data_IF_601629177349
#
_entry.id   IF_601629177349
#
_cell.length_a   1.000
_cell.length_b   1.000
_cell.length_c   1.000
_cell.angle_alpha   90.00
_cell.angle_beta   90.00
_cell.angle_gamma   90.00
#
_symmetry.space_group_name_H-M   'P 1'
#
loop_
_entity.id
_entity.type
_entity.pdbx_description
1 polymer ?
#
# COMPACT_ATOMS: atom_id res chain seq x y z
N UNK A 1 19.01 -31.68 -4.72
CA UNK A 1 18.48 -30.41 -4.44
C UNK A 1 18.65 -30.29 -3.48
N UNK A 2 19.60 -29.69 -2.43
CA UNK A 2 19.86 -28.98 -0.87
C UNK A 2 18.89 -28.60 -0.93
N UNK A 3 18.31 -28.54 0.33
CA UNK A 3 16.77 -27.17 0.45
C UNK A 3 17.50 -26.66 1.36
N UNK A 4 17.81 -25.33 1.35
CA UNK A 4 18.51 -24.93 1.97
C UNK A 4 17.70 -24.30 3.65
N UNK A 5 18.12 -24.64 4.75
CA UNK A 5 17.16 -24.37 5.94
C UNK A 5 16.48 -23.28 5.54
N UNK A 6 15.33 -23.45 5.38
CA UNK A 6 14.63 -22.16 5.64
C UNK A 6 15.05 -21.35 7.37
N UNK A 7 15.37 -20.64 7.29
CA UNK A 7 16.23 -19.21 8.52
C UNK A 7 15.20 -19.00 9.07
N UNK A 8 15.26 -19.20 10.66
CA UNK A 8 13.88 -18.82 11.32
C UNK A 8 14.25 -17.48 11.83
N UNK A 9 13.97 -16.04 11.06
CA UNK A 9 13.96 -14.96 11.38
C UNK A 9 13.18 -14.47 12.62
N UNK A 10 13.31 -13.90 13.46
CA UNK A 10 12.18 -13.38 14.23
C UNK A 10 11.49 -12.24 13.54
N UNK A 11 10.40 -11.60 13.82
CA UNK A 11 9.55 -10.43 13.54
C UNK A 11 10.20 -9.92 13.61
N UNK A 12 11.23 -9.02 14.66
CA UNK A 12 11.94 -7.83 15.15
C UNK A 12 13.26 -7.67 14.05
N UNK A 13 13.37 -8.93 13.91
CA UNK A 13 14.97 -8.83 12.93
C UNK A 13 13.95 -8.26 11.37
N UNK A 14 13.48 -9.19 11.25
CA UNK A 14 12.64 -9.10 9.68
C UNK A 14 12.16 -7.86 10.00
N UNK A 15 11.76 -6.74 11.04
CA UNK A 15 11.47 -5.60 10.42
C UNK A 15 12.56 -4.64 10.35
N UNK A 16 13.59 -4.86 11.22
CA UNK A 16 15.08 -4.10 10.97
C UNK A 16 15.64 -4.57 9.41
N UNK A 17 15.33 -5.86 9.21
CA UNK A 17 16.20 -5.84 7.93
C UNK A 17 15.46 -5.27 6.44
N UNK A 18 14.06 -5.04 6.98
CA UNK A 18 13.41 -3.51 5.56
C UNK A 18 13.75 -2.47 5.73
N UNK A 19 13.90 -1.89 7.49
CA UNK A 19 13.92 -0.50 7.54
C UNK A 19 15.25 0.22 8.02
N UNK A 20 16.00 -0.61 8.79
CA UNK A 20 17.11 -0.57 9.25
C UNK A 20 18.67 -0.30 8.12
N UNK A 21 18.68 0.52 7.57
CA UNK A 21 18.86 0.92 6.21
C UNK A 21 19.57 2.51 6.15
N UNK A 22 21.12 2.44 5.78
CA UNK A 22 21.31 4.02 5.59
C UNK A 22 20.45 4.59 4.74
N UNK A 23 20.19 6.23 5.05
CA UNK A 23 19.74 6.82 4.07
C UNK A 23 19.73 6.83 2.52
N UNK A 24 21.28 6.80 2.53
CA UNK A 24 21.47 6.62 0.73
C UNK A 24 21.52 5.37 0.47
N UNK A 25 20.94 4.13 1.11
CA UNK A 25 20.71 2.77 0.97
C UNK A 25 19.67 2.73 -0.58
N UNK A 26 20.83 2.02 -1.93
CA UNK A 26 19.53 1.52 -3.35
C UNK A 26 19.01 0.34 -2.76
N UNK A 27 17.59 0.06 -2.30
CA UNK A 27 16.77 -0.90 -2.60
C UNK A 27 16.60 -1.48 -4.03
N UNK A 28 16.71 -0.87 -4.70
CA UNK A 28 16.69 -1.26 -6.36
C UNK A 28 17.47 -2.81 -6.30
N UNK A 29 19.17 -2.22 -6.02
CA UNK A 29 20.03 -2.99 -5.89
C UNK A 29 20.48 -4.06 -4.85
N UNK A 30 20.36 -3.53 -3.59
CA UNK A 30 20.62 -4.68 -2.43
C UNK A 30 18.95 -5.32 -1.82
N UNK A 31 18.39 -6.03 -2.19
CA UNK A 31 17.13 -6.13 -1.64
C UNK A 31 17.75 -7.40 -0.35
N UNK A 32 17.03 -7.23 0.89
CA UNK A 32 16.84 -7.94 1.44
C UNK A 32 16.18 -9.48 1.14
N UNK A 33 17.35 -10.16 0.76
CA UNK A 33 17.01 -11.67 0.09
C UNK A 33 16.36 -12.38 1.77
N UNK A 34 15.01 -12.26 2.53
CA UNK A 34 14.36 -12.99 3.25
C UNK A 34 13.87 -14.29 2.84
N UNK A 35 14.13 -15.59 2.86
CA UNK A 35 13.22 -16.33 2.23
C UNK A 35 12.65 -16.48 3.38
N UNK A 36 11.24 -16.65 3.83
CA UNK A 36 10.28 -16.63 4.83
C UNK A 36 8.94 -17.60 3.91
N UNK A 37 8.64 -18.48 4.57
CA UNK A 37 7.32 -19.46 4.30
C UNK A 37 6.24 -18.51 3.50
N UNK A 38 5.53 -18.87 2.87
CA UNK A 38 4.14 -17.51 2.41
C UNK A 38 3.43 -17.46 3.59
N UNK A 39 3.07 -18.04 4.36
CA UNK A 39 2.38 -18.28 6.04
C UNK A 39 3.24 -17.33 7.13
N UNK A 40 4.17 -17.17 6.96
CA UNK A 40 4.88 -16.27 7.86
C UNK A 40 5.07 -14.92 7.26
N UNK A 41 5.49 -14.77 6.01
CA UNK A 41 5.38 -13.55 5.45
C UNK A 41 3.98 -12.75 4.90
N UNK A 42 3.45 -13.59 5.21
CA UNK A 42 1.65 -13.07 5.46
C UNK A 42 1.40 -12.60 6.99
N UNK A 43 1.79 -13.29 7.64
CA UNK A 43 1.45 -13.12 9.04
C UNK A 43 2.77 -12.01 9.41
N UNK A 44 3.68 -11.61 9.40
CA UNK A 44 4.44 -10.57 9.26
C UNK A 44 3.69 -9.27 9.22
N UNK A 45 4.06 -9.38 7.51
CA UNK A 45 3.39 -7.98 6.65
C UNK A 45 1.83 -7.76 7.74
N UNK A 46 1.17 -8.73 7.68
CA UNK A 46 -0.19 -7.99 8.59
C UNK A 46 0.17 -7.60 10.08
N UNK A 47 1.29 -8.26 10.79
CA UNK A 47 1.36 -7.63 12.05
C UNK A 47 2.15 -6.26 11.81
N UNK A 48 3.02 -5.89 10.81
CA UNK A 48 3.81 -4.84 10.56
C UNK A 48 2.72 -3.76 10.11
N UNK A 49 1.57 -4.12 9.38
CA UNK A 49 0.60 -2.82 8.88
C UNK A 49 -0.12 -2.65 9.99
N UNK A 50 -0.44 -3.47 10.45
CA UNK A 50 -1.85 -3.51 11.69
C UNK A 50 -0.82 -2.21 12.99
N UNK A 51 0.23 -2.43 13.04
CA UNK A 51 0.72 -1.60 14.17
C UNK A 51 1.92 -0.52 13.58
N UNK A 52 2.00 0.25 12.26
CA UNK A 52 2.75 0.61 11.84
C UNK A 52 3.54 1.67 12.15
N UNK A 53 2.27 2.40 12.85
CA UNK A 53 2.81 3.77 13.18
C UNK A 53 3.83 3.74 14.59
N UNK A 54 3.29 2.42 15.53
CA UNK A 54 4.38 2.08 16.32
C UNK A 54 5.71 1.69 16.05
N UNK A 55 6.01 0.40 15.22
CA UNK A 55 6.84 -0.28 14.75
C UNK A 55 7.91 0.48 13.94
N UNK A 56 7.25 1.45 13.33
CA UNK A 56 8.38 2.38 12.24
C UNK A 56 8.31 3.60 12.83
N UNK A 57 7.66 4.09 14.44
CA UNK A 57 8.40 5.55 14.66
C UNK A 57 9.52 5.93 14.53
N UNK A 58 10.28 4.92 15.25
CA UNK A 58 12.19 4.84 15.22
C UNK A 58 12.93 5.72 13.87
N UNK A 59 12.17 4.82 12.38
CA UNK A 59 13.01 5.17 11.33
C UNK A 59 12.38 6.37 10.59
N UNK A 60 13.37 7.28 10.27
CA UNK A 60 13.52 8.02 9.46
C UNK A 60 12.12 7.93 7.91
N UNK A 61 11.64 9.30 7.46
CA UNK A 61 10.89 8.83 6.50
C UNK A 61 11.32 8.20 5.18
N UNK A 62 12.82 8.73 4.91
CA UNK A 62 14.00 7.69 3.77
C UNK A 62 13.57 6.69 3.82
N UNK A 63 14.05 6.19 5.68
CA UNK A 63 14.40 4.77 6.08
C UNK A 63 12.50 3.69 5.58
N UNK A 64 11.70 4.39 6.27
CA UNK A 64 10.46 3.94 5.67
C UNK A 64 9.74 3.76 4.32
N UNK A 65 9.73 5.32 3.68
CA UNK A 65 9.45 5.35 2.26
C UNK A 65 10.60 4.14 1.45
N UNK A 66 11.42 3.96 1.88
CA UNK A 66 12.13 3.41 0.62
C UNK A 66 11.76 1.60 1.37
N UNK A 67 11.54 0.93 2.72
CA UNK A 67 10.99 -0.04 3.09
C UNK A 67 10.20 -0.84 2.59
N UNK A 68 9.21 0.54 2.57
CA UNK A 68 7.71 0.47 2.67
C UNK A 68 7.60 -0.13 0.72
N UNK A 69 8.57 1.04 -0.08
CA UNK A 69 8.30 0.62 -1.47
C UNK A 69 9.37 -0.61 -1.96
N UNK A 70 10.32 -1.19 -1.25
CA UNK A 70 10.85 -2.54 -1.30
C UNK A 70 10.01 -3.90 -1.27
N UNK A 71 9.03 -3.68 0.11
CA UNK A 71 8.02 -4.73 0.55
C UNK A 71 6.83 -4.74 -0.61
N UNK A 72 6.18 -3.44 -1.43
CA UNK A 72 5.50 -3.82 -2.22
C UNK A 72 5.62 -3.57 -3.70
N UNK A 73 6.96 -3.99 -4.46
CA UNK A 73 7.26 -3.98 -5.10
C UNK A 73 7.44 -4.98 -6.29
N UNK A 74 6.27 -5.00 -7.02
CA UNK A 74 5.72 -6.00 -8.09
C UNK A 74 6.99 -7.37 -8.58
N UNK A 75 8.01 -6.62 -8.77
CA UNK A 75 8.92 -7.63 -9.64
C UNK A 75 9.26 -8.71 -8.18
N UNK A 76 9.84 -8.35 -6.76
CA UNK A 76 10.40 -9.70 -6.09
C UNK A 76 9.76 -8.82 -4.79
N UNK A 77 8.08 -8.62 -4.61
CA UNK A 77 7.67 -8.30 -3.40
C UNK A 77 7.52 -9.68 -2.12
N UNK A 78 7.29 -9.74 -1.34
CA UNK A 78 6.82 -10.73 -0.50
C UNK A 78 5.56 -10.25 -0.34
N UNK A 79 4.68 -9.42 -1.09
CA UNK A 79 3.39 -9.53 -0.99
C UNK A 79 3.30 -9.97 -2.51
N UNK A 80 4.09 -10.73 -3.61
CA UNK A 80 3.21 -11.79 -4.41
C UNK A 80 2.73 -12.70 -4.12
N UNK A 81 3.01 -13.56 -2.65
CA UNK A 81 2.19 -14.42 -1.99
C UNK A 81 0.81 -13.91 -2.30
N UNK A 82 0.26 -12.56 -2.19
CA UNK A 82 -1.39 -12.34 -2.25
C UNK A 82 -1.78 -13.50 -3.57
N UNK A 83 -1.62 -13.58 -4.22
CA UNK A 83 -1.48 -14.00 -5.53
C UNK A 83 -1.51 -15.64 -5.62
N UNK A 84 -1.20 -16.25 -4.40
CA UNK A 84 -1.05 -17.42 -4.09
C UNK A 84 -1.99 -18.08 -3.58
N UNK A 85 -3.26 -19.20 -4.42
CA UNK A 85 -4.13 -19.48 -4.02
C UNK A 85 -4.31 -21.05 -3.22
N UNK A 86 -3.31 -21.30 -2.86
CA UNK A 86 -3.13 -21.76 -1.70
C UNK A 86 -3.42 -21.24 0.00
N UNK A 87 -3.18 -20.06 0.06
CA UNK A 87 -2.84 -19.47 1.23
C UNK A 87 -4.59 -19.04 1.72
N UNK A 88 -4.85 -19.11 2.97
CA UNK A 88 -6.58 -19.08 3.57
C UNK A 88 -7.10 -17.76 2.95
N UNK A 89 -8.08 -17.28 2.37
CA UNK A 89 -8.07 -16.03 2.43
C UNK A 89 -9.02 -15.02 3.11
N UNK A 90 -9.38 -15.55 4.35
CA UNK A 90 -9.60 -14.78 5.05
C UNK A 90 -8.21 -13.71 6.18
N UNK A 91 -7.03 -14.58 5.92
CA UNK A 91 -5.76 -14.03 6.10
C UNK A 91 -5.57 -12.66 5.59
N UNK A 92 -5.40 -12.98 3.89
CA UNK A 92 -5.12 -12.82 2.70
C UNK A 92 -6.10 -11.38 3.31
N UNK A 93 -7.29 -10.93 3.12
CA UNK A 93 -7.84 -10.21 3.57
C UNK A 93 -7.77 -9.67 4.63
N UNK A 94 -7.26 -9.99 5.82
CA UNK A 94 -6.54 -9.10 6.96
C UNK A 94 -5.38 -8.52 6.63
N UNK A 95 -4.68 -9.37 5.68
CA UNK A 95 -3.23 -8.43 5.12
C UNK A 95 -4.32 -7.12 4.79
N UNK A 96 -4.55 -7.22 3.22
CA UNK A 96 -5.39 -6.35 2.73
C UNK A 96 -5.74 -4.74 3.66
N UNK A 97 -6.66 -5.43 4.63
CA UNK A 97 -7.55 -4.36 5.55
C UNK A 97 -6.35 -3.65 6.33
N UNK A 98 -5.58 -4.36 6.80
CA UNK A 98 -4.50 -3.85 7.72
C UNK A 98 -3.73 -2.65 6.57
N UNK A 99 -3.47 -2.44 5.30
CA UNK A 99 -3.31 -1.48 4.79
C UNK A 99 -3.62 -0.01 4.87
N UNK A 100 -5.20 -0.07 5.03
CA UNK A 100 -5.02 1.11 5.78
C UNK A 100 -4.73 1.68 6.95
N UNK A 101 -4.07 1.22 7.87
CA UNK A 101 -3.05 1.40 8.67
C UNK A 101 -1.99 2.04 8.67
N UNK A 102 -1.43 1.76 7.43
CA UNK A 102 -0.50 2.31 7.07
C UNK A 102 -0.53 3.88 6.57
N UNK A 103 -2.08 3.80 5.80
CA UNK A 103 -2.36 5.27 5.69
C UNK A 103 -3.07 5.98 6.72
N UNK A 104 -3.29 5.50 7.64
CA UNK A 104 -4.10 6.16 8.64
C UNK A 104 -2.96 6.58 9.64
N UNK A 105 -1.70 5.99 10.02
CA UNK A 105 -0.51 5.91 11.24
C UNK A 105 0.56 6.32 10.89
N UNK A 106 0.95 6.44 9.42
CA UNK A 106 2.37 6.73 9.03
C UNK A 106 1.83 7.69 8.04
N UNK A 107 1.25 7.35 6.55
CA UNK A 107 1.17 8.47 5.47
C UNK A 107 0.59 9.95 5.79
N UNK A 108 -0.85 10.07 6.98
CA UNK A 108 -2.08 10.72 6.96
C UNK A 108 -1.11 11.35 8.10
N UNK A 109 -0.13 10.89 8.94
CA UNK A 109 0.79 11.74 10.00
C UNK A 109 2.07 12.57 9.48
N UNK A 110 2.48 11.98 8.78
CA UNK A 110 4.49 12.13 8.12
C UNK A 110 4.37 12.88 7.06
N UNK A 111 3.36 12.86 6.12
CA UNK A 111 3.24 12.87 4.76
C UNK A 111 2.45 14.56 4.60
N UNK A 112 3.58 15.56 3.71
CA UNK A 112 2.82 17.08 3.70
C UNK A 112 1.30 16.81 3.50
N UNK A 113 0.62 17.62 3.55
CA UNK A 113 -0.56 18.44 3.46
C UNK A 113 -0.54 18.40 2.15
N UNK A 114 -0.62 18.11 0.85
CA UNK A 114 -0.37 18.31 -0.39
C UNK A 114 -0.78 17.06 -1.70
N UNK A 115 -0.66 17.79 -2.63
CA UNK A 115 -0.80 16.73 -3.97
C UNK A 115 0.54 16.21 -4.06
N UNK A 116 0.50 14.62 -4.71
CA UNK A 116 1.71 14.17 -4.98
C UNK A 116 2.54 14.94 -6.09
N UNK A 117 2.27 16.06 -6.91
CA UNK A 117 2.72 16.47 -7.89
C UNK A 117 3.57 17.93 -7.31
N UNK A 118 3.60 18.06 -6.04
CA UNK A 118 3.84 18.90 -5.19
C UNK A 118 4.88 18.44 -4.26
N UNK A 119 5.13 17.08 -3.78
CA UNK A 119 5.20 16.04 -2.34
C UNK A 119 6.71 16.23 -3.29
N UNK A 120 7.35 16.01 -1.80
CA UNK A 120 8.61 14.83 -2.32
C UNK A 120 8.97 13.94 -1.11
N UNK A 121 10.79 13.69 -1.26
CA UNK A 121 10.54 12.83 -0.33
C UNK A 121 10.14 11.23 -0.77
N UNK A 122 11.19 10.16 -0.38
CA UNK A 122 10.57 8.62 -0.35
C UNK A 122 9.39 8.29 0.07
N UNK A 123 8.23 8.70 1.19
CA UNK A 123 7.77 8.15 1.85
C UNK A 123 6.47 8.94 1.08
N UNK A 124 6.59 10.16 0.75
CA UNK A 124 5.24 10.90 -0.19
C UNK A 124 5.23 10.13 -1.41
N UNK A 125 6.40 9.86 -1.87
CA UNK A 125 6.94 9.04 -3.36
C UNK A 125 5.81 7.49 -3.22
N UNK A 126 6.31 6.71 -2.61
CA UNK A 126 5.65 5.29 -2.10
C UNK A 126 4.02 5.47 -1.65
N UNK A 127 3.59 6.59 -0.89
CA UNK A 127 2.46 6.68 -0.86
C UNK A 127 1.56 6.70 -2.19
N UNK A 128 2.22 7.50 -2.97
CA UNK A 128 1.06 8.07 -4.20
C UNK A 128 1.05 6.49 -4.71
N UNK A 129 2.55 5.93 -4.74
CA UNK A 129 2.89 4.94 -6.18
C UNK A 129 2.17 3.73 -5.56
N UNK A 130 1.92 3.72 -4.29
CA UNK A 130 1.35 2.33 -3.47
C UNK A 130 0.69 1.22 -4.53
N UNK A 131 -0.71 1.67 -5.09
CA UNK A 131 -1.39 1.08 -6.14
C UNK A 131 -1.07 0.85 -7.22
N UNK A 132 0.35 1.53 -7.92
CA UNK A 132 0.90 1.73 -9.24
C UNK A 132 2.06 0.35 -9.48
N UNK A 133 2.32 -0.23 -8.11
CA UNK A 133 3.24 -1.05 -7.91
C UNK A 133 3.28 -2.16 -7.35
N UNK A 134 1.81 -1.68 -6.61
CA UNK A 134 0.99 -3.21 -5.87
C UNK A 134 1.18 -4.22 -6.61
N UNK A 135 1.64 -5.67 -5.61
CA UNK A 135 1.82 -6.88 -6.28
C UNK A 135 0.33 -7.64 -7.12
N UNK A 136 -0.93 -7.03 -6.47
CA UNK A 136 -2.23 -7.51 -6.80
C UNK A 136 -2.73 -6.83 -7.66
N UNK A 137 -2.90 -7.37 -8.60
CA UNK A 137 -3.98 -6.57 -9.61
C UNK A 137 -5.55 -7.17 -9.78
N UNK A 138 -6.18 -5.91 -10.35
CA UNK A 138 -7.51 -6.28 -10.32
C UNK A 138 -8.34 -7.31 -11.21
N UNK A 139 -7.46 -8.51 -11.72
CA UNK A 139 -7.48 -9.12 -13.21
C UNK A 139 -7.51 -10.40 -12.27
N UNK A 140 -6.64 -11.09 -11.60
CA UNK A 140 -5.80 -12.07 -11.30
C UNK A 140 -7.14 -12.54 -10.05
N UNK A 141 -7.27 -11.66 -8.94
CA UNK A 141 -8.05 -12.41 -7.90
C UNK A 141 -9.17 -11.84 -7.47
N UNK A 142 -10.34 -11.65 -8.23
CA UNK A 142 -11.97 -10.87 -7.73
C UNK A 142 -12.21 -11.09 -6.26
N UNK A 143 -11.76 -12.72 -5.87
CA UNK A 143 -12.15 -12.90 -4.29
C UNK A 143 -11.84 -12.01 -3.68
N UNK A 144 -10.80 -10.88 -3.47
CA UNK A 144 -9.83 -10.03 -3.18
C UNK A 144 -10.46 -8.43 -3.80
N UNK A 145 -10.55 -8.29 -4.23
CA UNK A 145 -10.97 -6.75 -5.05
C UNK A 145 -11.74 -6.42 -4.06
N UNK A 146 -13.38 -7.25 -3.41
CA UNK A 146 -14.07 -6.19 -3.11
C UNK A 146 -13.49 -5.73 -1.66
N UNK A 147 -12.31 -6.52 -1.00
CA UNK A 147 -11.42 -5.99 0.56
C UNK A 147 -10.42 -5.00 -0.09
N UNK A 148 -9.91 -5.20 -1.21
CA UNK A 148 -9.17 -3.45 -1.43
C UNK A 148 -9.99 -2.57 -1.92
N UNK A 149 -11.38 -2.71 -2.09
CA UNK A 149 -12.25 -1.23 -2.86
C UNK A 149 -12.65 -0.71 -1.17
N UNK A 150 -12.85 -1.83 -0.49
CA UNK A 150 -13.40 -1.06 1.25
C UNK A 150 -12.33 -0.48 1.64
N UNK A 151 -10.81 -1.18 1.38
CA UNK A 151 -9.97 -0.53 1.82
C UNK A 151 -9.50 0.85 1.55
N UNK A 152 -9.63 0.91 0.25
CA UNK A 152 -9.70 2.20 -0.65
C UNK A 152 -10.49 3.34 -0.33
N UNK A 153 -11.99 2.89 0.03
CA UNK A 153 -12.86 3.80 0.51
C UNK A 153 -12.61 4.46 1.72
N UNK A 154 -11.68 3.43 2.87
CA UNK A 154 -11.48 4.02 4.20
C UNK A 154 -10.85 4.98 4.43
N UNK A 155 -9.37 4.67 3.44
CA UNK A 155 -8.24 5.51 2.89
C UNK A 155 -9.01 7.30 2.39
N UNK A 156 -9.96 6.98 1.15
CA UNK A 156 -10.27 8.11 0.66
C UNK A 156 -10.99 8.76 1.66
N UNK A 157 -11.58 8.22 2.98
CA UNK A 157 -12.59 9.30 3.77
C UNK A 157 -11.13 9.80 4.89
N UNK A 158 -9.69 9.20 5.07
CA UNK A 158 -8.88 10.15 5.47
C UNK A 158 -9.40 11.75 5.36
N UNK A 159 -9.21 13.23 6.28
CA UNK A 159 -9.32 13.84 5.82
C UNK A 159 -7.37 14.46 5.64
N UNK A 160 -6.75 13.78 4.62
CA UNK A 160 -5.29 14.41 4.03
C UNK A 160 -5.33 13.58 2.79
N UNK A 161 -4.74 14.98 2.36
CA UNK A 161 -4.89 15.07 0.28
C UNK A 161 -3.49 14.06 0.11
N UNK A 162 -2.52 13.83 0.30
CA UNK A 162 -2.25 12.34 -0.01
C UNK A 162 -3.28 11.53 0.40
N UNK A 163 -3.23 11.21 0.84
CA UNK A 163 -3.73 9.93 1.29
C UNK A 163 -5.34 9.57 0.31
N UNK A 164 -5.99 10.83 -0.08
CA UNK A 164 -7.08 10.74 -0.59
C UNK A 164 -6.97 10.77 -1.75
N UNK A 165 -5.73 11.49 -2.43
CA UNK A 165 -5.28 11.24 -3.82
C UNK A 165 -4.65 9.64 -4.06
N UNK A 166 -3.94 9.50 -3.51
CA UNK A 166 -3.34 7.80 -3.40
C UNK A 166 -4.65 7.06 -3.83
N UNK A 167 -5.74 7.09 -3.06
CA UNK A 167 -6.88 6.65 -2.61
C UNK A 167 -7.76 6.44 -4.33
N UNK A 168 -7.92 7.91 -4.60
CA UNK A 168 -8.20 7.53 -6.23
C UNK A 168 -7.60 7.38 -6.84
N UNK A 169 -6.16 6.99 -7.04
CA UNK A 169 -5.49 6.81 -7.55
C UNK A 169 -5.75 4.63 -7.68
N UNK A 170 -5.67 4.45 -6.66
CA UNK A 170 -6.00 2.87 -6.61
C UNK A 170 -7.16 2.38 -7.17
N UNK A 171 -8.00 3.12 -6.71
CA UNK A 171 -9.87 3.30 -7.31
C UNK A 171 -9.82 3.03 -8.81
N UNK A 172 -9.23 4.63 -9.78
CA UNK A 172 -8.90 4.36 -10.81
C UNK A 172 -8.59 3.05 -11.44
N UNK A 173 -7.39 2.72 -10.91
CA UNK A 173 -6.53 1.04 -11.33
C UNK A 173 -7.75 0.37 -11.65
N UNK A 174 -8.58 -0.22 -10.48
CA UNK A 174 -9.65 -0.91 -9.81
C UNK A 174 -11.15 -0.71 -10.91
N UNK A 175 -10.68 0.74 -11.69
CA UNK A 175 -12.36 0.69 -12.12
C UNK A 175 -12.61 -0.24 -13.01
N UNK A 176 -11.46 -0.89 -14.55
CA UNK A 176 -11.83 -1.91 -15.16
C UNK A 176 -12.33 -3.48 -15.03
N UNK A 177 -11.99 -3.42 -13.67
CA UNK A 177 -12.72 -4.74 -13.02
C UNK A 177 -14.10 -4.47 -12.42
N UNK A 178 -14.24 -3.47 -11.65
CA UNK A 178 -14.99 -3.19 -10.75
C UNK A 178 -15.82 -1.90 -11.28
N UNK A 179 -16.03 -1.08 -12.02
CA UNK A 179 -16.76 0.31 -12.49
C UNK A 179 -17.30 0.52 -11.54
N UNK A 180 -18.63 -0.10 -11.62
CA UNK A 180 -19.82 0.66 -10.58
C UNK A 180 -19.64 0.51 -8.77
N UNK A 181 -19.05 -0.36 -8.70
CA UNK A 181 -18.57 0.24 -7.29
C UNK A 181 -17.31 1.22 -6.93
N UNK A 182 -16.68 1.31 -8.02
CA UNK A 182 -15.59 2.56 -8.08
C UNK A 182 -16.31 3.92 -8.01
N UNK A 183 -17.16 3.64 -8.98
CA UNK A 183 -17.86 4.88 -9.94
C UNK A 183 -19.12 5.25 -8.54
N UNK A 184 -19.22 3.99 -7.41
CA UNK A 184 -20.25 4.62 -6.49
C UNK A 184 -19.39 5.34 -5.09
N UNK A 185 -18.11 5.40 -4.89
CA UNK A 185 -17.59 5.21 -3.80
C UNK A 185 -17.41 6.74 -4.21
N UNK A 186 -16.57 6.83 -5.60
CA UNK A 186 -16.05 8.24 -5.86
C UNK A 186 -17.19 9.21 -6.26
N UNK A 187 -18.36 8.95 -6.66
CA UNK A 187 -19.12 9.60 -5.98
C UNK A 187 -19.72 9.98 -5.18
N UNK A 188 -20.03 9.31 -3.96
CA UNK A 188 -19.94 9.38 -2.59
C UNK A 188 -18.94 10.16 -2.22
N UNK A 189 -18.44 10.31 -2.25
CA UNK A 189 -17.01 10.95 -1.80
C UNK A 189 -16.97 12.76 -2.62
N UNK A 190 -17.84 12.76 -3.65
CA UNK A 190 -18.18 14.13 -4.33
C UNK A 190 -19.02 14.63 -3.69
N UNK A 191 -20.08 13.77 -3.79
CA UNK A 191 -21.31 14.37 -3.02
C UNK A 191 -21.20 15.10 -1.77
N UNK A 192 -20.12 14.40 -1.01
CA UNK A 192 -20.01 15.03 0.71
C UNK A 192 -18.75 15.92 0.75
N UNK A 193 -17.75 16.48 -0.28
CA UNK A 193 -17.08 17.22 -0.70
C UNK A 193 -17.22 18.87 -0.86
N UNK A 194 -17.87 19.20 0.17
CA UNK A 194 -18.42 20.81 -0.20
C UNK A 194 -17.13 21.86 -0.80
N UNK A 195 -15.56 21.46 0.01
CA UNK A 195 -14.61 22.43 0.03
C UNK A 195 -13.32 21.78 -0.64
N UNK A 196 -13.67 20.26 -1.22
CA UNK A 196 -12.29 19.97 -1.82
C UNK A 196 -11.24 21.52 -2.50
N UNK A 197 -10.19 20.78 -2.94
CA UNK A 197 -9.18 21.68 -3.52
C UNK A 197 -9.51 21.52 -5.63
N UNK A 198 -9.63 22.73 -5.96
CA UNK A 198 -9.97 22.10 -7.90
C UNK A 198 -9.10 21.03 -8.08
N UNK A 199 -7.78 20.54 -7.99
CA UNK A 199 -7.08 19.75 -7.92
C UNK A 199 -7.76 18.23 -7.67
N UNK A 200 -7.99 17.98 -6.72
CA UNK A 200 -8.27 16.46 -6.27
C UNK A 200 -9.69 16.40 -6.88
N UNK A 201 -10.60 17.09 -7.01
CA UNK A 201 -11.81 16.80 -7.71
C UNK A 201 -11.84 16.97 -9.14
N UNK A 202 -10.82 17.18 -9.54
CA UNK A 202 -10.60 17.23 -11.04
C UNK A 202 -9.95 15.76 -11.23
N UNK A 203 -9.05 15.12 -10.26
CA UNK A 203 -8.53 13.78 -10.48
C UNK A 203 -9.22 12.55 -10.35
N UNK A 204 -10.47 12.78 -9.27
CA UNK A 204 -11.66 11.99 -8.66
C UNK A 204 -12.28 12.04 -9.65
N UNK A 205 -12.57 13.01 -10.43
CA UNK A 205 -13.27 12.77 -11.74
C UNK A 205 -12.57 12.28 -13.00
N UNK A 206 -11.45 11.78 -13.20
CA UNK A 206 -10.35 11.61 -14.18
C UNK A 206 -10.61 9.74 -13.28
N UNK A 207 -10.21 9.46 -12.15
CA UNK A 207 -9.89 8.05 -11.39
C UNK A 207 -11.51 7.54 -11.53
N UNK A 208 -12.99 7.70 -11.78
CA UNK A 208 -14.32 7.73 -11.68
C UNK A 208 -14.47 6.88 -13.25
N UNK A 209 -13.66 7.97 -14.24
CA UNK A 209 -13.43 6.92 -15.48
C UNK A 209 -12.03 5.68 -15.30
N UNK A 210 -11.69 5.79 -14.84
CA UNK A 210 -10.65 4.39 -15.18
C UNK A 210 -9.15 4.78 -15.20
N UNK A 211 -9.28 6.56 -15.27
CA UNK A 211 -8.26 7.37 -15.56
C UNK A 211 -7.45 7.74 -14.83
N UNK A 212 -5.85 7.79 -14.64
CA UNK A 212 -5.23 7.58 -13.51
C UNK A 212 -3.91 7.92 -14.26
N UNK A 213 -3.33 8.81 -13.99
CA UNK A 213 -1.50 9.52 -14.63
C UNK A 213 -0.72 9.17 -13.11
#
# INVERSE_FOLDING_TARGET
MIACPMQTMSFDDWVRAWFDHPDDWDWVCDFPLVELSPDTTLAYTTQLFQNAGALLAAYSDTQVGKGLHALIWEGDSPLTILQDTSLPRAECRACLKSIYRVYKEIFAVRCPEVCSARARGELSHVCFMWWDIFPLYYSYHPALNETVLTTLERTLGLPHLACQEAALHGLGHWHYANPARVEGIIDAFLATQKRCRPELVSYARAARAGRVL
#
